data_IF_489153697897
#
_entry.id   IF_489153697897
#
_cell.length_a   1.000
_cell.length_b   1.000
_cell.length_c   1.000
_cell.angle_alpha   90.00
_cell.angle_beta   90.00
_cell.angle_gamma   90.00
#
_symmetry.space_group_name_H-M   'P 1'
#
loop_
_entity.id
_entity.type
_entity.pdbx_description
1 polymer ?
#
# COMPACT_ATOMS: atom_id res chain seq x y z
N UNK A 1 25.55 34.91 9.60
CA UNK A 1 25.38 35.37 8.42
C UNK A 1 24.77 34.06 7.66
N UNK A 2 23.75 34.01 7.26
CA UNK A 2 23.00 32.93 6.14
C UNK A 2 23.24 31.52 6.70
N UNK A 3 21.51 31.30 6.92
CA UNK A 3 20.73 31.04 6.37
C UNK A 3 20.76 29.18 6.02
N UNK A 4 19.89 28.49 5.59
CA UNK A 4 18.71 28.15 5.63
C UNK A 4 18.14 26.98 5.60
N UNK A 5 17.49 26.58 6.62
CA UNK A 5 16.28 25.97 7.01
C UNK A 5 17.08 24.34 6.28
N UNK A 6 17.38 23.33 7.08
CA UNK A 6 16.96 21.60 6.81
C UNK A 6 15.63 21.34 7.04
N UNK A 7 14.21 21.77 6.41
CA UNK A 7 13.32 21.41 7.02
C UNK A 7 13.13 20.20 6.20
N UNK A 8 13.40 19.05 6.81
CA UNK A 8 12.87 17.78 5.80
C UNK A 8 12.00 17.21 7.20
N UNK A 9 11.57 18.09 8.12
CA UNK A 9 10.44 17.15 8.81
C UNK A 9 9.76 15.79 8.84
N UNK A 10 9.51 15.02 9.69
CA UNK A 10 9.78 13.57 9.58
C UNK A 10 8.14 13.34 9.55
N UNK A 11 8.41 11.94 9.24
CA UNK A 11 6.81 11.25 9.34
C UNK A 11 7.51 9.75 10.31
N UNK A 12 6.47 9.23 11.24
CA UNK A 12 7.59 8.86 12.58
C UNK A 12 7.72 7.27 12.64
N UNK A 13 8.24 6.87 13.70
CA UNK A 13 7.88 5.61 13.91
C UNK A 13 7.00 4.76 13.51
N UNK A 14 7.31 3.68 13.94
CA UNK A 14 6.30 1.96 14.28
C UNK A 14 7.04 1.10 13.83
N UNK A 15 8.05 0.32 14.70
CA UNK A 15 8.72 -0.48 14.38
C UNK A 15 8.19 -1.71 15.90
N UNK A 16 6.64 -1.69 15.85
CA UNK A 16 6.28 -3.24 16.65
C UNK A 16 7.39 -4.46 16.03
N UNK A 17 7.81 -5.37 16.42
CA UNK A 17 7.94 -6.50 15.73
C UNK A 17 6.91 -7.41 14.81
N UNK A 18 7.12 -7.96 13.87
CA UNK A 18 6.87 -8.83 12.82
C UNK A 18 5.95 -8.16 11.75
N UNK A 19 5.09 -7.52 11.35
CA UNK A 19 4.25 -7.41 10.09
C UNK A 19 5.72 -7.25 8.96
N UNK A 20 5.02 -8.06 8.15
CA UNK A 20 6.44 -8.36 6.36
C UNK A 20 5.79 -6.35 5.60
N UNK A 21 7.00 -5.96 5.67
CA UNK A 21 6.79 -4.82 5.08
C UNK A 21 6.90 -4.89 3.45
N UNK A 22 5.74 -4.44 2.90
CA UNK A 22 5.71 -4.56 1.00
C UNK A 22 5.83 -2.89 0.15
N UNK A 23 6.41 -3.52 -0.80
CA UNK A 23 6.82 -2.06 -1.60
C UNK A 23 5.79 -1.91 -2.57
N UNK A 24 5.23 -0.75 -2.43
CA UNK A 24 3.77 -0.77 -3.67
C UNK A 24 4.38 0.38 -4.44
N UNK A 25 3.93 0.74 -5.72
CA UNK A 25 3.95 1.43 -6.77
C UNK A 25 2.81 2.33 -6.41
N UNK A 26 2.98 4.16 -7.13
CA UNK A 26 1.64 4.82 -6.62
C UNK A 26 0.79 4.37 -7.56
N UNK A 27 0.89 3.67 -8.51
CA UNK A 27 -0.17 2.85 -8.80
C UNK A 27 0.29 1.64 -10.14
N UNK A 28 -0.76 0.71 -9.06
CA UNK A 28 -0.36 -1.10 -9.55
C UNK A 28 -2.14 -1.68 -10.03
N UNK A 29 -1.63 -2.82 -10.37
CA UNK A 29 -3.21 -3.25 -10.95
C UNK A 29 -3.41 -4.57 -9.52
N UNK A 30 -4.79 -4.23 -9.44
CA UNK A 30 -5.66 -5.51 -8.29
C UNK A 30 -4.77 -6.77 -8.54
N UNK A 31 -4.31 -7.63 -9.83
CA UNK A 31 -3.70 -8.87 -9.87
C UNK A 31 -2.12 -8.28 -8.99
N UNK A 32 -1.26 -7.65 -9.55
CA UNK A 32 -0.22 -7.50 -8.79
C UNK A 32 0.15 -7.40 -7.56
N UNK A 33 -1.11 -6.84 -7.07
CA UNK A 33 -1.36 -6.41 -4.87
C UNK A 33 -1.81 -8.17 -4.67
N UNK A 34 -2.21 -8.89 -5.38
CA UNK A 34 -2.53 -10.24 -4.86
C UNK A 34 -1.40 -10.89 -4.66
N UNK A 35 -0.61 -10.84 -5.63
CA UNK A 35 0.58 -11.44 -5.91
C UNK A 35 1.57 -11.21 -4.82
N UNK A 36 1.59 -9.81 -4.37
CA UNK A 36 2.74 -9.35 -3.27
C UNK A 36 2.43 -9.62 -2.30
N UNK A 37 0.99 -9.98 -1.71
CA UNK A 37 0.35 -10.23 -0.78
C UNK A 37 0.05 -11.80 -0.60
N UNK A 38 0.60 -12.41 -1.47
CA UNK A 38 0.40 -13.94 -1.80
C UNK A 38 -1.15 -14.24 -1.40
N UNK A 39 -2.19 -13.77 -2.01
CA UNK A 39 -3.71 -13.96 -1.34
C UNK A 39 -4.45 -13.49 -3.21
N UNK A 40 -5.18 -14.79 -3.09
CA UNK A 40 -6.08 -14.83 -4.39
C UNK A 40 -6.64 -13.06 -4.53
N UNK A 41 -6.82 -13.24 -5.48
CA UNK A 41 -6.93 -11.93 -6.59
C UNK A 41 -8.52 -11.96 -5.95
N UNK A 42 -9.63 -13.08 -6.14
CA UNK A 42 -10.92 -12.51 -5.81
C UNK A 42 -11.18 -12.21 -4.33
N UNK A 43 -10.24 -12.45 -3.05
CA UNK A 43 -10.21 -11.85 -1.98
C UNK A 43 -10.07 -10.28 -2.41
N UNK A 44 -9.11 -9.99 -2.71
CA UNK A 44 -8.72 -8.69 -2.97
C UNK A 44 -9.90 -7.66 -3.33
N UNK A 45 -10.42 -8.18 -4.65
CA UNK A 45 -11.45 -7.87 -5.09
C UNK A 45 -12.75 -7.96 -3.74
N UNK A 46 -13.11 -8.70 -3.25
CA UNK A 46 -14.00 -8.77 -2.51
C UNK A 46 -14.46 -7.95 -0.89
N UNK A 47 -12.73 -7.71 -0.84
CA UNK A 47 -12.39 -6.70 0.32
C UNK A 47 -12.78 -5.52 -0.15
N UNK A 48 -12.14 -4.86 -1.39
CA UNK A 48 -12.76 -3.53 -2.29
C UNK A 48 -13.92 -3.51 -2.39
N UNK A 49 -14.48 -4.86 -2.88
CA UNK A 49 -16.44 -4.44 -2.65
C UNK A 49 -16.90 -4.12 -1.56
N UNK A 50 -16.49 -4.52 -0.18
CA UNK A 50 -16.77 -4.52 0.95
C UNK A 50 -16.68 -2.76 1.55
N UNK A 51 -15.68 -2.56 1.25
CA UNK A 51 -15.01 -0.89 1.26
C UNK A 51 -15.71 -0.11 0.50
N UNK A 52 -16.62 -0.28 -0.55
CA UNK A 52 -17.68 0.65 -1.57
C UNK A 52 -16.36 0.36 -2.93
N UNK A 53 -15.57 -0.56 -2.89
CA UNK A 53 -14.55 -0.05 -3.95
C UNK A 53 -14.44 -1.19 -5.28
N UNK A 54 -15.41 -0.52 -6.43
CA UNK A 54 -15.50 -1.74 -7.52
C UNK A 54 -14.39 -1.57 -8.18
N UNK A 55 -13.91 -2.75 -8.56
CA UNK A 55 -12.29 -2.87 -9.36
C UNK A 55 -12.88 -4.15 -10.00
N UNK A 56 -12.11 -4.23 -11.06
CA UNK A 56 -11.64 -5.57 -12.17
C UNK A 56 -10.13 -5.77 -11.71
N UNK A 57 -9.99 -7.63 -12.11
CA UNK A 57 -8.58 -7.99 -11.98
C UNK A 57 -7.38 -7.58 -12.17
N UNK A 58 -7.83 -6.69 -13.84
CA UNK A 58 -6.69 -5.52 -14.67
C UNK A 58 -6.57 -3.99 -13.91
N UNK A 59 -7.81 -3.71 -13.18
CA UNK A 59 -8.05 -2.50 -12.74
C UNK A 59 -6.70 -1.90 -12.50
N UNK A 60 -6.42 -0.53 -12.51
CA UNK A 60 -5.37 0.21 -11.49
C UNK A 60 -5.77 0.43 -9.82
N UNK A 61 -5.57 0.09 -9.23
CA UNK A 61 -5.36 0.73 -7.89
C UNK A 61 -4.07 1.99 -7.54
N UNK A 62 -4.73 2.99 -7.14
CA UNK A 62 -3.71 3.97 -6.16
C UNK A 62 -3.09 3.42 -4.99
N UNK A 63 -1.67 3.84 -4.35
CA UNK A 63 -1.28 3.72 -3.71
C UNK A 63 -2.17 3.21 -2.23
N UNK A 64 -2.80 4.51 -2.14
CA UNK A 64 -4.20 4.99 -0.83
C UNK A 64 -4.67 3.41 -0.77
N UNK A 65 -5.43 3.04 -1.41
CA UNK A 65 -6.05 2.16 -1.44
C UNK A 65 -5.62 0.51 -1.72
N UNK A 66 -4.05 0.37 -2.44
CA UNK A 66 -3.43 -0.58 -2.47
C UNK A 66 -3.13 -1.13 -0.93
N UNK A 67 -2.59 0.33 -0.19
CA UNK A 67 -2.10 0.22 1.46
C UNK A 67 -3.19 -0.35 2.24
N UNK A 68 -4.49 0.16 1.92
CA UNK A 68 -5.76 -0.21 3.36
C UNK A 68 -5.80 -1.92 2.80
N UNK A 69 -5.83 -2.11 1.82
CA UNK A 69 -5.67 -3.71 1.52
C UNK A 69 -4.70 -4.16 2.44
N UNK A 70 -3.18 -4.09 1.78
CA UNK A 70 -1.88 -4.43 2.86
C UNK A 70 -2.49 -4.57 3.83
N UNK A 71 -2.54 -3.11 4.57
CA UNK A 71 -2.59 -3.50 5.96
C UNK A 71 -3.87 -4.56 6.30
N UNK A 72 -4.94 -4.62 6.28
CA UNK A 72 -5.65 -5.58 6.45
C UNK A 72 -5.39 -7.13 6.44
N UNK A 73 -4.69 -7.89 5.39
CA UNK A 73 -4.25 -8.35 5.57
C UNK A 73 -3.02 -8.78 6.03
N UNK A 74 -2.07 -7.88 7.15
CA UNK A 74 -1.47 -8.18 8.05
C UNK A 74 -0.12 -7.36 7.27
N UNK A 75 0.29 -7.04 6.68
CA UNK A 75 1.52 -6.41 5.28
C UNK A 75 1.28 -5.13 5.73
N UNK A 76 2.67 -4.04 5.76
CA UNK A 76 2.67 -2.52 5.98
C UNK A 76 3.01 -2.30 4.44
N UNK A 77 2.30 -1.72 3.91
CA UNK A 77 2.32 -1.05 2.42
C UNK A 77 3.20 0.64 2.99
N UNK A 78 4.61 0.22 2.18
CA UNK A 78 5.42 1.47 2.21
C UNK A 78 5.51 2.12 0.03
N UNK A 79 4.97 3.10 0.02
CA UNK A 79 5.43 3.61 -1.06
C UNK A 79 6.40 3.69 -1.51
N UNK A 80 7.08 2.79 -2.64
CA UNK A 80 8.29 2.90 -3.45
C UNK A 80 8.48 3.62 -4.50
N UNK A 81 9.32 5.15 -3.97
CA UNK A 81 9.78 6.13 -4.94
C UNK A 81 10.95 5.35 -5.64
N UNK A 82 10.04 4.93 -7.53
CA UNK A 82 11.26 4.43 -8.01
C UNK A 82 11.94 5.87 -8.93
#
# INVERSE_FOLDING_TARGET
MFMLEQELNPQPENTPPSKPEIMLSPVMKVTDLAELLHQPVTEVIRYLLKNGVLVTLNDNLDFETAAIVADDFGYKAVLGEE
#
